data_IF_553789015623
#
_entry.id   IF_553789015623
#
_cell.length_a   1.000
_cell.length_b   1.000
_cell.length_c   1.000
_cell.angle_alpha   90.00
_cell.angle_beta   90.00
_cell.angle_gamma   90.00
#
_symmetry.space_group_name_H-M   'P 1'
#
loop_
_entity.id
_entity.type
_entity.pdbx_description
1 polymer ?
#
# COMPACT_ATOMS: atom_id res chain seq x y z
N UNK A 1 -25.43 -16.33 -0.85
CA UNK A 1 -24.87 -15.12 -0.76
C UNK A 1 -23.85 -16.46 -1.04
N UNK A 2 -22.64 -15.84 -2.45
CA UNK A 2 -21.51 -16.39 -2.50
C UNK A 2 -20.71 -15.21 -1.58
N UNK A 3 -20.06 -16.27 -0.81
CA UNK A 3 -18.62 -15.83 0.32
C UNK A 3 -17.84 -15.59 -1.11
N UNK A 4 -16.83 -14.40 -1.24
CA UNK A 4 -16.10 -13.95 -2.23
C UNK A 4 -14.99 -14.71 -1.32
N UNK A 5 -13.67 -15.25 -2.06
CA UNK A 5 -12.23 -16.07 -1.49
C UNK A 5 -11.89 -14.39 -1.10
N UNK A 6 -11.59 -14.11 -0.12
CA UNK A 6 -10.27 -13.16 -0.01
C UNK A 6 -9.67 -13.46 0.24
N UNK A 7 -8.30 -12.92 0.10
CA UNK A 7 -6.66 -13.17 0.28
C UNK A 7 -6.28 -12.26 0.44
N UNK A 8 -5.62 -12.07 1.52
CA UNK A 8 -4.51 -10.75 2.28
C UNK A 8 -3.06 -11.28 2.26
N UNK A 9 -2.84 -10.02 1.04
CA UNK A 9 -1.31 -10.56 1.11
C UNK A 9 -0.32 -8.63 1.84
N UNK A 10 0.66 -9.31 2.78
CA UNK A 10 1.03 -8.27 3.37
C UNK A 10 2.41 -7.81 3.44
N UNK A 11 3.00 -6.30 3.46
CA UNK A 11 4.68 -6.16 3.19
C UNK A 11 4.52 -5.30 4.36
N UNK A 12 6.04 -5.71 4.76
CA UNK A 12 6.95 -4.27 5.67
C UNK A 12 7.39 -3.54 5.22
N UNK A 13 7.11 -2.09 5.21
CA UNK A 13 7.77 -1.06 4.78
C UNK A 13 8.97 -0.61 5.68
N UNK A 14 9.93 -0.11 5.18
CA UNK A 14 10.78 0.99 5.88
C UNK A 14 11.05 2.06 4.87
N UNK A 15 11.20 3.02 5.00
CA UNK A 15 11.75 4.63 4.70
C UNK A 15 12.71 4.71 5.89
N UNK A 16 14.03 4.09 5.81
CA UNK A 16 15.35 4.70 6.40
C UNK A 16 15.34 6.16 6.89
N UNK A 17 15.91 7.03 8.01
CA UNK A 17 16.40 8.10 8.15
C UNK A 17 17.35 8.46 6.89
N UNK A 18 16.98 9.36 6.45
CA UNK A 18 18.62 10.05 5.72
C UNK A 18 18.00 9.61 4.68
N UNK A 19 16.94 8.61 4.13
CA UNK A 19 16.98 8.49 2.56
C UNK A 19 15.62 8.73 2.00
N UNK A 20 15.67 9.18 0.88
CA UNK A 20 14.38 9.51 -0.22
C UNK A 20 13.43 8.77 -0.27
N UNK A 21 13.80 7.65 -0.93
CA UNK A 21 13.18 6.62 -1.36
C UNK A 21 13.01 4.82 -0.85
N UNK A 22 12.24 4.35 -1.04
CA UNK A 22 12.27 2.80 -0.83
C UNK A 22 11.76 2.08 -1.81
N UNK A 23 12.03 1.32 -2.43
CA UNK A 23 10.81 0.24 -3.27
C UNK A 23 10.71 -1.47 -2.87
N UNK A 24 9.86 -1.83 -2.62
CA UNK A 24 9.91 -2.58 -2.23
C UNK A 24 9.11 -3.91 -2.83
N UNK A 25 9.16 -5.17 -4.03
CA UNK A 25 8.77 -5.65 -4.59
C UNK A 25 7.89 -6.69 -3.50
N UNK A 26 6.51 -7.15 -4.46
CA UNK A 26 5.81 -8.42 -3.73
C UNK A 26 4.95 -8.98 -4.76
N UNK A 27 4.96 -10.20 -4.45
CA UNK A 27 3.97 -11.00 -5.69
C UNK A 27 2.56 -11.13 -4.96
N UNK A 28 1.86 -10.78 -5.47
CA UNK A 28 0.65 -11.04 -5.70
C UNK A 28 -0.12 -12.15 -6.19
N UNK A 29 -0.90 -12.87 -5.45
CA UNK A 29 -2.03 -13.95 -5.98
C UNK A 29 -2.87 -13.04 -7.34
N UNK A 30 -2.84 -14.14 -7.81
CA UNK A 30 -4.37 -14.16 -8.96
C UNK A 30 -5.69 -13.77 -8.59
N UNK A 31 -5.93 -12.55 -8.68
CA UNK A 31 -7.13 -12.29 -8.46
C UNK A 31 -7.41 -10.64 -8.65
N UNK A 32 -8.22 -10.22 -8.00
CA UNK A 32 -8.44 -8.96 -8.10
C UNK A 32 -8.31 -7.81 -6.99
N UNK A 33 -7.88 -7.08 -7.02
CA UNK A 33 -7.24 -6.61 -5.82
C UNK A 33 -8.42 -5.62 -5.07
N UNK A 34 -9.28 -5.50 -3.92
CA UNK A 34 -10.40 -4.48 -4.42
C UNK A 34 -10.27 -3.65 -3.21
N UNK A 35 -9.10 -3.72 -2.32
CA UNK A 35 -8.64 -3.20 -1.28
C UNK A 35 -7.15 -3.18 -1.14
N UNK A 36 -6.59 -1.99 -0.61
CA UNK A 36 -5.56 -1.64 0.43
C UNK A 36 -5.97 -1.26 1.58
N UNK A 37 -4.42 -1.14 2.80
CA UNK A 37 -4.20 -0.42 3.68
C UNK A 37 -3.04 -0.23 4.28
N UNK A 38 -2.72 1.03 4.59
CA UNK A 38 -1.45 1.08 5.44
C UNK A 38 -1.12 1.38 7.11
N UNK A 39 -0.94 0.35 7.54
CA UNK A 39 -0.73 0.94 9.29
C UNK A 39 0.95 1.33 9.64
N UNK A 40 0.58 2.75 9.72
CA UNK A 40 2.32 2.97 10.37
C UNK A 40 2.64 2.95 11.85
N UNK A 41 3.42 1.91 11.90
CA UNK A 41 3.67 2.04 13.54
C UNK A 41 4.72 3.17 14.02
N UNK A 42 4.05 3.50 15.30
CA UNK A 42 4.38 4.67 16.12
C UNK A 42 3.93 6.15 15.19
N UNK A 43 4.43 7.34 15.77
CA UNK A 43 3.85 8.96 15.04
C UNK A 43 4.25 8.96 13.67
N UNK A 44 2.81 9.28 13.15
CA UNK A 44 3.08 9.35 11.69
C UNK A 44 3.77 10.30 11.56
N UNK A 45 4.49 10.88 10.84
CA UNK A 45 5.52 11.29 10.08
C UNK A 45 5.02 12.98 9.39
N UNK A 46 5.46 13.81 9.85
CA UNK A 46 5.82 15.00 10.06
C UNK A 46 6.02 15.73 8.40
N UNK A 47 6.63 15.03 8.23
CA UNK A 47 7.03 15.07 6.15
C UNK A 47 6.57 13.91 5.42
N UNK A 48 6.19 15.06 4.03
CA UNK A 48 4.96 14.63 3.16
C UNK A 48 5.79 13.05 2.80
N UNK A 49 5.55 12.46 3.08
CA UNK A 49 6.19 10.62 3.02
C UNK A 49 4.64 10.19 1.83
N UNK A 50 5.01 9.68 0.59
CA UNK A 50 3.90 9.19 -0.14
C UNK A 50 4.68 7.71 -0.41
N UNK A 51 3.57 7.32 -0.67
CA UNK A 51 3.09 5.56 -1.09
C UNK A 51 2.28 5.36 -2.38
N UNK A 52 3.25 5.09 -3.62
CA UNK A 52 2.78 4.36 -4.70
C UNK A 52 3.02 3.12 -5.23
N UNK A 53 2.03 2.50 -6.23
CA UNK A 53 2.05 0.85 -6.55
C UNK A 53 2.28 1.35 -8.12
N UNK A 54 3.75 0.35 -8.39
CA UNK A 54 3.44 0.31 -10.41
C UNK A 54 3.42 -1.44 -10.32
N UNK A 55 3.40 -1.37 -11.35
CA UNK A 55 3.59 -2.61 -12.56
C UNK A 55 5.38 -3.12 -12.70
N UNK A 56 5.24 -3.85 -13.05
CA UNK A 56 6.67 -4.52 -13.29
C UNK A 56 7.13 -3.34 -14.56
N UNK A 57 6.76 -2.87 -15.25
CA UNK A 57 7.04 -1.97 -16.57
C UNK A 57 6.91 -0.24 -15.75
N UNK A 58 6.69 -0.05 -14.62
CA UNK A 58 6.91 1.37 -14.46
C UNK A 58 5.36 2.01 -14.49
N UNK A 59 4.83 1.28 -14.33
CA UNK A 59 3.09 1.91 -14.57
C UNK A 59 2.91 1.94 -13.54
N UNK A 60 1.66 3.02 -13.32
CA UNK A 60 1.41 3.55 -11.69
C UNK A 60 -0.25 2.59 -11.72
N UNK A 61 -0.15 1.57 -10.37
CA UNK A 61 -1.54 1.29 -10.24
C UNK A 61 -1.87 1.78 -9.37
N UNK A 62 -1.58 2.28 -8.44
CA UNK A 62 -1.93 3.26 -7.25
C UNK A 62 -0.81 4.51 -7.24
N UNK A 63 -1.68 5.79 -7.78
CA UNK A 63 -1.05 6.72 -7.81
C UNK A 63 -0.70 7.40 -6.82
N UNK A 64 0.75 8.08 -6.24
CA UNK A 64 1.28 8.26 -5.09
C UNK A 64 -0.01 8.92 -3.97
N UNK A 65 -0.07 8.56 -2.50
CA UNK A 65 -0.74 9.18 -1.38
C UNK A 65 0.32 9.16 -0.70
N UNK A 66 -0.34 10.66 -0.08
CA UNK A 66 0.81 10.53 1.53
C UNK A 66 0.16 9.33 2.12
N UNK A 67 1.01 9.06 3.02
CA UNK A 67 0.94 7.79 4.51
C UNK A 67 -0.16 8.40 5.23
N UNK A 68 -0.35 9.71 5.39
CA UNK A 68 -1.30 10.15 6.53
C UNK A 68 -2.83 10.10 5.95
N UNK A 69 -3.02 10.15 4.95
CA UNK A 69 -4.16 10.17 4.31
C UNK A 69 -4.90 8.50 4.07
N UNK A 70 -4.36 7.79 4.65
CA UNK A 70 -4.46 6.09 5.29
C UNK A 70 -5.32 6.70 6.66
N UNK A 71 -5.16 7.65 7.44
CA UNK A 71 -5.62 7.89 8.64
C UNK A 71 -6.77 8.13 9.36
N UNK A 72 -6.85 9.37 8.21
CA UNK A 72 -7.92 10.48 7.68
C UNK A 72 -9.49 9.85 7.94
N UNK A 73 -9.57 8.23 7.44
CA UNK A 73 -11.07 7.80 7.21
C UNK A 73 -11.65 7.54 8.70
N UNK A 74 -12.22 8.81 9.40
CA UNK A 74 -13.26 8.53 9.88
C UNK A 74 -14.70 8.15 10.06
N UNK A 75 -15.25 7.57 10.19
CA UNK A 75 -16.40 7.17 10.35
C UNK A 75 -16.87 4.99 10.42
N UNK A 76 -17.11 4.76 11.87
CA UNK A 76 -16.78 3.28 11.93
C UNK A 76 -15.91 2.44 11.94
N UNK A 77 -14.64 2.30 12.43
CA UNK A 77 -13.74 1.72 12.72
C UNK A 77 -13.19 0.82 11.78
N UNK A 78 -13.07 1.53 10.50
CA UNK A 78 -12.28 0.52 9.53
C UNK A 78 -10.93 1.98 9.33
N UNK A 79 -10.20 1.58 10.08
CA UNK A 79 -8.88 2.91 9.91
C UNK A 79 -7.87 2.46 9.07
N UNK A 80 -7.27 2.57 8.24
CA UNK A 80 -6.19 2.28 7.02
C UNK A 80 -6.56 1.89 5.41
N UNK A 81 -8.19 1.67 5.33
CA UNK A 81 -8.58 0.67 4.29
C UNK A 81 -9.08 1.55 3.43
N UNK A 82 -8.62 1.81 2.05
CA UNK A 82 -8.87 2.29 0.33
C UNK A 82 -9.47 1.18 -0.47
N UNK A 83 -10.65 1.33 -0.97
CA UNK A 83 -10.58 0.85 -2.20
C UNK A 83 -10.78 0.96 -3.52
N UNK A 84 -9.77 0.23 -3.54
CA UNK A 84 -9.27 0.13 -5.43
C UNK A 84 -9.06 -0.89 -5.91
N UNK A 85 -9.00 -1.10 -7.52
CA UNK A 85 -9.89 -1.73 -8.54
C UNK A 85 -9.12 -2.11 -9.09
N UNK A 86 -8.37 -3.74 -9.60
CA UNK A 86 -6.61 -3.67 -10.06
C UNK A 86 -6.44 -5.07 -10.15
N UNK A 87 -6.79 -5.66 -11.74
CA UNK A 87 -6.05 -6.73 -11.65
C UNK A 87 -4.85 -7.18 -10.84
N UNK A 88 -4.43 -8.52 -10.34
CA UNK A 88 -3.31 -9.07 -9.77
C UNK A 88 -3.10 -10.32 -10.38
N UNK A 89 -1.99 -10.20 -10.64
CA UNK A 89 -1.30 -11.51 -11.15
C UNK A 89 -0.02 -11.12 -10.93
N UNK A 90 0.97 -11.87 -10.53
CA UNK A 90 2.50 -11.71 -10.46
C UNK A 90 3.09 -10.19 -9.72
N UNK A 91 4.04 -9.48 -9.93
CA UNK A 91 4.77 -8.54 -9.12
C UNK A 91 4.53 -7.42 -9.62
N UNK A 92 4.25 -7.02 -8.35
CA UNK A 92 4.18 -4.87 -8.26
C UNK A 92 5.40 -4.81 -7.32
N UNK A 93 5.80 -3.23 -7.26
CA UNK A 93 6.39 -2.52 -7.06
C UNK A 93 5.67 -1.30 -5.75
N UNK A 94 6.06 -1.81 -4.35
CA UNK A 94 5.72 -0.79 -3.83
C UNK A 94 6.60 0.66 -3.37
N UNK A 95 6.16 1.36 -3.42
CA UNK A 95 7.20 2.43 -3.66
C UNK A 95 7.36 3.48 -2.28
N UNK A 96 7.69 3.87 -1.26
CA UNK A 96 7.84 4.68 -0.34
C UNK A 96 9.20 5.82 -0.30
N UNK A 97 8.22 6.79 -0.57
CA UNK A 97 9.33 7.57 -1.01
C UNK A 97 9.05 9.47 -0.72
N UNK A 98 10.27 10.07 -0.68
CA UNK A 98 10.23 11.52 0.26
C UNK A 98 10.84 12.81 -0.88
N UNK A 99 10.24 13.77 -0.76
CA UNK A 99 10.94 14.72 -1.60
C UNK A 99 12.08 15.25 -1.13
N UNK A 100 12.37 14.97 0.17
CA UNK A 100 13.65 15.32 0.75
C UNK A 100 14.25 14.37 1.62
N UNK A 101 15.44 14.11 2.14
CA UNK A 101 15.88 12.78 2.76
C UNK A 101 15.04 12.66 4.08
N UNK A 102 14.62 11.70 4.34
CA UNK A 102 13.43 11.35 5.80
C UNK A 102 14.10 11.74 7.03
N UNK A 103 13.47 12.63 7.71
CA UNK A 103 14.11 12.97 8.79
C UNK A 103 13.79 11.89 9.69
N UNK A 104 12.87 11.29 10.07
CA UNK A 104 13.00 9.94 10.87
C UNK A 104 12.65 8.75 10.16
N UNK A 105 12.35 7.71 10.79
CA UNK A 105 12.48 6.13 9.77
C UNK A 105 11.02 6.49 10.08
N UNK A 106 10.10 5.64 8.63
CA UNK A 106 8.94 5.45 8.92
C UNK A 106 8.59 4.05 8.60
N UNK A 107 8.39 3.44 9.40
CA UNK A 107 8.07 1.75 9.72
C UNK A 107 6.35 1.48 8.97
N UNK A 108 5.91 0.62 8.51
CA UNK A 108 4.79 0.25 8.71
C UNK A 108 4.56 -0.85 7.69
N UNK A 109 2.96 -1.78 8.15
CA UNK A 109 2.57 -2.84 7.44
C UNK A 109 1.48 -1.99 6.06
N UNK A 110 1.82 -2.54 5.02
CA UNK A 110 0.63 -2.55 4.01
C UNK A 110 0.63 -3.79 3.82
N UNK A 111 -1.08 -4.18 3.04
CA UNK A 111 -2.07 -4.98 3.19
C UNK A 111 -2.53 -4.70 1.87
N UNK A 112 -2.96 -5.70 0.97
CA UNK A 112 -4.08 -6.21 -0.07
C UNK A 112 -4.94 -6.92 0.50
N UNK A 113 -5.69 -6.19 -0.62
CA UNK A 113 -7.08 -7.75 -0.21
C UNK A 113 -7.67 -7.88 -1.07
N UNK A 114 -7.17 -9.02 -1.85
CA UNK A 114 -7.41 -9.31 -3.06
C UNK A 114 -8.52 -10.60 -3.16
N UNK A 115 -9.52 -10.40 -4.25
CA UNK A 115 -10.90 -11.19 -4.31
C UNK A 115 -10.26 -12.36 -5.46
N UNK A 116 -10.16 -13.67 -5.04
CA UNK A 116 -9.14 -14.50 -6.12
C UNK A 116 -10.57 -14.83 -6.93
N UNK A 117 -11.98 -14.61 -6.73
CA UNK A 117 -13.06 -15.14 -7.58
C UNK A 117 -13.44 -14.29 -8.79
N UNK A 118 -12.78 -12.82 -8.13
CA UNK A 118 -13.39 -11.93 -9.24
C UNK A 118 -11.96 -11.43 -10.26
N UNK A 119 -11.54 -12.69 -10.74
CA UNK A 119 -10.51 -12.13 -12.23
C UNK A 119 -11.08 -12.57 -13.26
N UNK A 120 -11.94 -10.99 -13.82
CA UNK A 120 -12.31 -11.35 -15.25
C UNK A 120 -11.65 -11.78 -16.27
#
# INVERSE_FOLDING_TARGET
MNQRKLKYVGVNLLLARGTKSKQEPKELVKGKCIGVAFFVFGNLPAQNINLSIEDTQGNPILEAVDVRDYEKGIAGGQKAYKEVNFNTNGKVYINLFSPADAISPVHGHFLFVIDTDGYE
#
